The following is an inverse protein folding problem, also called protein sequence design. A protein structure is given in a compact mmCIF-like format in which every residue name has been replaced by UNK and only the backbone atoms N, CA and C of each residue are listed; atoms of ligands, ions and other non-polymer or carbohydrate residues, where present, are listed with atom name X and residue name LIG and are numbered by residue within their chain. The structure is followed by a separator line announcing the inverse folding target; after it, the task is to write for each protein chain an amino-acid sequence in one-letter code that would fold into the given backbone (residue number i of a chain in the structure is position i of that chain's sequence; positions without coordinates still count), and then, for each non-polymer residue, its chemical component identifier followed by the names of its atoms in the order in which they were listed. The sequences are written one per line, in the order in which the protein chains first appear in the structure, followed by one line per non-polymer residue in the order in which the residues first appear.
data_IF_824516245400
#
_entry.id   IF_824516245400
#
_cell.length_a   1.000
_cell.length_b   1.000
_cell.length_c   1.000
_cell.angle_alpha   90.00
_cell.angle_beta   90.00
_cell.angle_gamma   90.00
#
_symmetry.space_group_name_H-M   'P 1'
#
loop_
_entity.id
_entity.type
_entity.pdbx_description
1 polymer ?
#
# COMPACT_ATOMS: atom_id res chain seq x y z
N UNK A 1 0.33 16.34 22.10
CA UNK A 1 0.44 16.32 20.47
C UNK A 1 -0.67 14.88 20.08
N UNK A 2 -1.00 14.67 19.49
CA UNK A 2 -1.75 13.38 18.84
C UNK A 2 -1.04 12.87 17.68
N UNK A 3 -0.03 11.85 17.43
CA UNK A 3 0.49 11.63 16.97
C UNK A 3 0.06 10.50 16.06
N UNK A 4 -0.06 10.63 14.77
CA UNK A 4 -0.49 9.30 13.78
C UNK A 4 0.11 8.19 13.75
N UNK A 5 1.18 8.06 14.17
CA UNK A 5 2.40 7.53 13.42
C UNK A 5 2.51 6.09 14.79
N UNK A 6 2.15 4.47 14.47
CA UNK A 6 2.37 3.44 14.97
C UNK A 6 3.28 2.89 14.47
N UNK A 7 4.39 2.45 14.19
CA UNK A 7 5.58 1.94 14.31
C UNK A 7 5.51 0.15 14.99
N UNK A 8 5.28 -0.61 13.87
CA UNK A 8 5.18 -2.45 14.97
C UNK A 8 6.36 -2.84 15.43
N UNK A 9 7.27 -2.00 15.88
CA UNK A 9 8.49 -2.18 16.20
C UNK A 9 9.40 -1.02 17.27
N UNK A 10 8.23 -0.08 17.64
CA UNK A 10 9.05 1.22 18.55
C UNK A 10 9.75 1.25 18.01
N UNK A 11 10.00 2.10 16.59
CA UNK A 11 11.75 2.06 16.16
C UNK A 11 11.13 3.75 15.63
N UNK A 12 12.08 4.76 16.23
CA UNK A 12 11.07 6.34 16.07
C UNK A 12 11.50 6.90 14.71
N UNK A 13 10.82 7.30 14.26
CA UNK A 13 9.67 7.59 13.15
C UNK A 13 10.37 8.90 12.38
N UNK A 14 10.66 8.50 11.09
CA UNK A 14 11.61 9.11 10.06
C UNK A 14 11.30 10.56 10.15
N UNK A 15 11.85 11.82 9.54
CA UNK A 15 11.32 13.37 9.28
C UNK A 15 10.52 12.77 8.04
N UNK A 16 10.64 12.42 7.24
CA UNK A 16 9.84 12.14 6.25
C UNK A 16 8.35 11.58 6.99
N UNK A 17 8.40 10.48 7.65
CA UNK A 17 6.92 10.19 8.43
C UNK A 17 5.91 11.06 9.33
N UNK A 18 6.98 11.57 9.72
CA UNK A 18 6.84 12.74 10.59
C UNK A 18 5.95 13.94 10.05
N UNK A 19 6.39 14.79 9.06
CA UNK A 19 5.87 15.13 7.89
C UNK A 19 4.49 14.73 7.44
N UNK A 20 4.25 13.49 7.42
CA UNK A 20 3.19 13.24 6.87
C UNK A 20 1.90 12.87 7.72
N UNK A 21 2.64 12.48 9.43
CA UNK A 21 1.74 12.82 10.29
C UNK A 21 1.64 13.50 10.60
N UNK A 22 2.00 15.15 10.92
CA UNK A 22 1.62 16.00 11.12
C UNK A 22 0.87 16.88 10.26
N UNK A 23 0.74 16.06 8.78
CA UNK A 23 -0.31 16.56 7.71
C UNK A 23 -1.79 15.88 7.62
N UNK A 24 -1.43 14.56 8.19
CA UNK A 24 -2.74 14.05 9.01
C UNK A 24 -3.56 14.57 10.17
N UNK A 25 -2.97 15.43 10.90
CA UNK A 25 -3.08 15.52 12.02
C UNK A 25 -3.99 17.35 12.07
N UNK A 26 -3.17 17.91 11.59
CA UNK A 26 -3.92 19.49 10.28
C UNK A 26 -5.08 19.22 9.59
N UNK A 27 -5.14 18.18 8.85
CA UNK A 27 -6.37 17.53 8.52
C UNK A 27 -7.60 17.40 9.25
N UNK A 28 -6.92 16.63 10.05
CA UNK A 28 -8.40 16.31 11.15
C UNK A 28 -8.69 17.79 11.70
N UNK A 29 -8.01 18.56 12.14
CA UNK A 29 -8.51 20.14 12.85
C UNK A 29 -9.36 20.88 12.01
N UNK A 30 -8.69 20.87 10.45
CA UNK A 30 -9.56 21.87 9.55
C UNK A 30 -10.46 21.40 8.31
N UNK A 31 -10.86 20.01 8.86
CA UNK A 31 -12.08 19.02 7.65
C UNK A 31 -13.07 18.52 8.28
N UNK A 32 -14.24 18.29 7.28
CA UNK A 32 -15.22 17.60 8.00
C UNK A 32 -14.76 16.25 8.11
N UNK A 33 -13.80 15.80 8.14
CA UNK A 33 -13.08 14.57 7.91
C UNK A 33 -12.85 14.07 9.67
N UNK A 34 -13.11 14.90 9.94
CA UNK A 34 -12.19 14.61 11.46
C UNK A 34 -12.96 13.59 12.45
N UNK A 35 -14.23 13.30 12.54
CA UNK A 35 -14.80 12.29 12.84
C UNK A 35 -14.22 10.66 12.33
N UNK A 36 -13.67 10.64 10.82
CA UNK A 36 -13.17 9.68 10.40
C UNK A 36 -11.57 9.33 10.75
N UNK A 37 -11.05 10.69 10.34
CA UNK A 37 -9.96 10.48 10.79
C UNK A 37 -8.96 10.28 12.72
N UNK A 38 -9.81 10.47 13.16
CA UNK A 38 -9.55 10.46 14.80
C UNK A 38 -8.99 9.14 15.05
N UNK A 39 -9.33 8.11 14.71
CA UNK A 39 -8.88 6.51 15.14
C UNK A 39 -7.64 5.73 14.07
N UNK A 40 -7.35 6.36 12.91
CA UNK A 40 -6.60 6.27 12.35
C UNK A 40 -5.36 6.60 12.21
N UNK A 41 -4.47 5.22 11.85
CA UNK A 41 -2.81 5.92 12.12
C UNK A 41 -2.78 5.10 11.49
N UNK A 42 -1.14 5.83 11.03
CA UNK A 42 -0.37 4.80 9.75
C UNK A 42 0.60 4.30 10.51
N UNK A 43 1.20 3.09 9.57
CA UNK A 43 2.40 2.21 10.13
C UNK A 43 3.69 2.85 9.81
N UNK A 44 3.77 3.33 8.67
CA UNK A 44 5.25 3.66 7.74
C UNK A 44 4.42 4.58 6.64
N UNK A 45 6.09 5.05 6.17
CA UNK A 45 5.42 6.02 4.59
C UNK A 45 6.83 5.56 3.81
N UNK A 46 6.37 5.53 2.35
CA UNK A 46 7.88 5.80 1.86
C UNK A 46 7.89 6.47 0.60
N UNK A 47 8.58 7.59 0.14
CA UNK A 47 8.66 8.00 -1.32
C UNK A 47 9.97 7.39 -2.17
N UNK A 48 8.83 7.24 -3.20
CA UNK A 48 9.84 6.48 -4.24
C UNK A 48 9.49 7.05 -5.40
N UNK A 49 10.86 7.20 -6.43
CA UNK A 49 10.75 8.48 -7.67
C UNK A 49 10.45 7.29 -8.94
N UNK A 50 9.67 7.62 -9.51
CA UNK A 50 8.88 7.02 -10.91
C UNK A 50 9.40 8.22 -11.91
N UNK A 51 9.91 7.30 -13.03
CA UNK A 51 9.81 8.34 -14.02
C UNK A 51 10.12 9.67 -13.88
N UNK A 52 10.56 10.21 -12.96
CA UNK A 52 10.66 11.52 -12.54
C UNK A 52 9.87 12.45 -12.28
N UNK A 53 9.00 11.71 -11.83
CA UNK A 53 7.87 12.28 -10.74
C UNK A 53 8.01 11.58 -9.48
N UNK A 54 8.02 11.61 -8.20
CA UNK A 54 7.89 11.70 -7.02
C UNK A 54 6.46 11.21 -6.41
N UNK A 55 6.41 9.77 -6.18
CA UNK A 55 5.76 8.79 -5.24
C UNK A 55 4.92 8.41 -4.15
N UNK A 56 4.41 9.18 -3.11
CA UNK A 56 4.24 8.66 -1.57
C UNK A 56 3.27 7.31 -1.36
N UNK A 57 4.20 6.71 -0.97
CA UNK A 57 3.53 4.95 -0.48
C UNK A 57 3.37 5.66 0.96
N UNK A 58 2.01 5.57 1.39
CA UNK A 58 1.57 5.64 2.71
C UNK A 58 0.76 3.66 3.19
N UNK A 59 1.44 3.39 3.97
CA UNK A 59 1.30 2.14 4.94
C UNK A 59 0.29 2.20 6.12
N UNK A 60 -0.67 1.65 5.82
CA UNK A 60 -1.75 1.41 6.71
C UNK A 60 -2.01 0.17 7.21
N UNK A 61 -2.35 0.08 8.85
CA UNK A 61 -2.51 -1.46 9.04
C UNK A 61 -4.10 -2.05 8.80
N UNK A 62 -3.61 -2.98 8.66
CA UNK A 62 -4.60 -3.77 7.51
C UNK A 62 -5.89 -3.46 7.92
N UNK A 63 -6.38 -3.56 9.48
CA UNK A 63 -7.44 -3.73 10.02
C UNK A 63 -8.38 -2.24 9.67
N UNK A 64 -7.69 -1.54 9.62
CA UNK A 64 -8.29 -0.11 9.12
C UNK A 64 -8.16 0.16 7.62
N UNK A 65 -7.78 -0.48 6.84
CA UNK A 65 -7.71 -0.14 5.57
C UNK A 65 -8.82 -0.05 4.77
N UNK A 66 -9.88 -0.62 5.38
CA UNK A 66 -11.76 0.00 4.63
C UNK A 66 -11.82 0.79 4.99
N UNK A 67 -11.26 1.46 6.55
CA UNK A 67 -12.04 2.98 6.72
C UNK A 67 -11.26 4.04 6.21
N UNK A 68 -9.63 3.64 5.52
CA UNK A 68 -9.22 4.28 5.12
C UNK A 68 -9.75 4.67 2.93
N UNK A 69 -10.10 3.64 2.66
CA UNK A 69 -10.96 3.36 1.34
C UNK A 69 -12.47 4.43 1.64
N UNK A 70 -12.60 4.05 2.27
CA UNK A 70 -14.06 5.02 2.25
C UNK A 70 -13.74 6.70 1.93
N UNK A 71 -12.81 7.20 2.84
CA UNK A 71 -12.40 8.41 2.94
C UNK A 71 -11.53 8.64 1.42
N UNK A 72 -10.49 7.79 0.91
CA UNK A 72 -9.65 7.95 0.65
C UNK A 72 -9.65 8.68 -1.20
N UNK A 73 -10.58 9.07 -1.38
CA UNK A 73 -10.53 9.82 -3.02
C UNK A 73 -10.63 11.59 -2.18
N UNK A 74 -11.30 11.42 -0.95
CA UNK A 74 -10.99 13.17 -0.54
C UNK A 74 -9.73 12.74 0.05
N UNK A 75 -8.86 11.99 0.86
CA UNK A 75 -7.75 12.05 1.31
C UNK A 75 -6.86 12.51 0.53
N UNK A 76 -6.69 11.45 -0.60
CA UNK A 76 -5.69 12.02 -1.36
C UNK A 76 -5.40 13.05 -1.33
N UNK A 77 -6.60 14.15 -2.46
CA UNK A 77 -6.25 15.24 -2.92
C UNK A 77 -6.17 16.25 -2.17
N UNK A 78 -6.45 16.42 -0.88
CA UNK A 78 -5.95 17.04 0.52
C UNK A 78 -4.39 16.98 0.22
N UNK A 79 -3.98 15.25 0.51
CA UNK A 79 -2.11 15.21 0.60
C UNK A 79 -1.61 15.61 -0.74
N UNK A 80 -2.43 15.12 -1.94
CA UNK A 80 -1.45 15.44 -3.23
C UNK A 80 -1.22 17.90 -3.47
N UNK A 81 -2.66 18.26 -2.75
CA UNK A 81 -1.98 19.29 -2.87
C UNK A 81 -1.08 19.70 -1.06
N UNK A 82 -1.07 19.43 -0.33
CA UNK A 82 0.09 19.78 0.14
C UNK A 82 1.40 19.31 -0.09
N UNK A 83 1.40 18.00 -0.78
CA UNK A 83 3.13 17.17 -1.31
C UNK A 83 3.39 17.84 -2.88
N UNK A 84 2.68 19.17 -3.13
CA UNK A 84 2.94 19.63 -4.34
C UNK A 84 2.55 18.99 -5.52
N UNK A 85 1.54 17.98 -5.48
CA UNK A 85 0.98 17.38 -6.88
C UNK A 85 1.88 16.40 -6.83
N UNK A 86 2.94 15.95 -5.79
CA UNK A 86 2.78 14.27 -5.78
C UNK A 86 1.94 12.75 -5.95
N UNK A 87 2.04 12.09 -6.46
CA UNK A 87 0.96 11.00 -6.37
C UNK A 87 1.03 10.56 -4.75
N UNK A 88 -0.56 10.29 -3.74
CA UNK A 88 -0.26 9.54 -2.97
C UNK A 88 -1.06 8.20 -2.95
N UNK A 89 -0.26 7.40 -2.99
CA UNK A 89 -1.02 5.80 -2.67
C UNK A 89 -1.43 5.41 -1.16
N UNK A 90 -2.19 4.68 -0.83
CA UNK A 90 -2.28 4.25 0.44
C UNK A 90 -2.35 2.43 -0.18
N UNK A 91 -1.55 1.56 0.60
CA UNK A 91 -1.16 0.41 0.58
C UNK A 91 -1.61 -0.60 2.02
N UNK A 92 -1.64 -1.15 2.41
CA UNK A 92 -2.31 -2.11 3.66
C UNK A 92 -0.84 -2.53 4.09
N UNK A 93 -0.35 -2.65 5.28
CA UNK A 93 0.96 -3.20 5.41
C UNK A 93 0.63 -4.47 5.98
N UNK A 94 1.16 -5.48 4.95
CA UNK A 94 0.32 -6.71 5.07
C UNK A 94 1.92 -7.79 5.58
N UNK A 95 1.92 -8.07 6.75
CA UNK A 95 2.66 -9.25 6.60
C UNK A 95 2.81 -10.82 5.76
N UNK A 96 4.51 -10.72 5.01
CA UNK A 96 4.56 -12.04 4.47
C UNK A 96 5.49 -13.21 5.26
N UNK A 97 4.90 -14.11 5.49
CA UNK A 97 5.54 -15.05 6.35
C UNK A 97 6.22 -15.93 4.92
N UNK A 98 7.77 -16.75 5.25
CA UNK A 98 8.53 -17.31 4.70
C UNK A 98 7.44 -18.42 4.25
N UNK A 99 7.64 -19.38 2.81
CA UNK A 99 7.72 -20.43 2.55
C UNK A 99 8.32 -21.45 4.17
N UNK A 100 7.36 -22.53 4.48
CA UNK A 100 7.69 -23.82 5.20
C UNK A 100 8.63 -24.64 4.14
N UNK A 101 9.59 -24.26 4.35
CA UNK A 101 10.89 -26.18 3.80
C UNK A 101 11.37 -26.54 4.79
N UNK A 102 11.66 -27.90 4.50
CA UNK A 102 12.59 -29.02 5.42
C UNK A 102 13.60 -28.17 5.92
N UNK A 103 14.27 -27.13 5.46
CA UNK A 103 15.61 -26.67 6.06
C UNK A 103 15.31 -25.63 6.53
N UNK A 104 13.92 -25.29 7.44
CA UNK A 104 13.89 -23.72 8.13
C UNK A 104 14.28 -24.31 9.67
N UNK A 105 14.99 -23.45 9.90
CA UNK A 105 15.83 -23.54 11.22
C UNK A 105 14.52 -23.82 12.74
N UNK A 106 13.27 -23.33 12.30
CA UNK A 106 11.96 -22.95 13.43
C UNK A 106 10.96 -23.47 12.67
N UNK A 107 10.40 -24.37 13.85
CA UNK A 107 9.48 -25.52 13.32
C UNK A 107 8.39 -24.70 13.50
N UNK A 108 7.76 -24.01 12.82
CA UNK A 108 6.31 -23.50 12.61
C UNK A 108 4.91 -24.58 13.34
N UNK A 109 4.47 -23.96 14.50
CA UNK A 109 3.74 -24.64 15.49
C UNK A 109 2.63 -24.53 14.56
N UNK A 110 2.06 -24.04 13.90
CA UNK A 110 0.63 -23.41 12.81
C UNK A 110 0.87 -23.36 11.52
N UNK A 111 0.27 -23.96 11.19
CA UNK A 111 -0.09 -23.66 9.16
C UNK A 111 0.33 -22.00 8.83
N UNK A 112 0.88 -22.06 8.01
CA UNK A 112 1.06 -20.66 7.32
C UNK A 112 -0.43 -20.33 6.58
N UNK A 113 -1.45 -19.05 6.94
CA UNK A 113 -2.31 -18.84 6.44
C UNK A 113 -2.45 -18.21 4.82
N UNK A 114 -2.85 -18.61 4.00
CA UNK A 114 -2.74 -18.69 2.49
C UNK A 114 -2.51 -16.78 2.49
N UNK A 115 -3.44 -15.89 3.24
CA UNK A 115 -3.30 -14.52 3.54
C UNK A 115 -2.15 -14.38 3.17
N UNK A 116 -1.26 -14.97 3.95
CA UNK A 116 0.12 -13.93 4.54
C UNK A 116 1.71 -15.01 3.34
N UNK A 117 1.03 -15.30 2.06
CA UNK A 117 1.57 -15.75 1.52
C UNK A 117 1.99 -14.67 0.35
N UNK A 118 3.22 -14.68 -0.23
CA UNK A 118 4.10 -13.85 -1.25
C UNK A 118 3.16 -13.57 -1.94
N UNK A 119 2.46 -14.22 -3.39
CA UNK A 119 1.51 -14.29 -3.87
C UNK A 119 0.37 -13.24 -3.60
N UNK A 120 -0.52 -14.35 -2.79
CA UNK A 120 -1.56 -13.27 -1.86
C UNK A 120 -1.37 -12.14 -2.22
N UNK A 121 -0.46 -11.56 -0.85
CA UNK A 121 0.28 -10.17 -0.74
C UNK A 121 0.41 -9.48 -1.89
N UNK A 122 1.02 -9.46 -2.73
CA UNK A 122 1.26 -9.01 -4.32
C UNK A 122 -0.13 -8.71 -5.16
N UNK A 123 -0.82 -10.30 -4.96
CA UNK A 123 -2.21 -9.76 -4.98
C UNK A 123 -3.01 -8.75 -4.87
N UNK A 124 -2.94 -8.46 -3.73
CA UNK A 124 -3.77 -8.12 -2.60
C UNK A 124 -3.13 -6.06 -2.59
N UNK A 125 -1.28 -6.20 -2.69
CA UNK A 125 -1.27 -4.65 -3.26
C UNK A 125 -1.68 -4.16 -4.44
N UNK A 126 -1.49 -5.09 -5.55
CA UNK A 126 -2.50 -4.59 -6.81
C UNK A 126 -3.71 -3.68 -6.51
N UNK A 127 -4.66 -4.57 -6.27
CA UNK A 127 -5.88 -4.30 -5.81
C UNK A 127 -6.07 -2.40 -4.90
N UNK A 128 -4.82 -2.63 -4.39
CA UNK A 128 -5.01 -1.16 -3.08
C UNK A 128 -4.44 0.13 -3.82
N UNK A 129 -3.26 -0.71 -4.78
CA UNK A 129 -2.88 0.66 -6.17
C UNK A 129 -3.85 1.22 -6.75
N UNK A 130 -4.78 0.16 -7.19
CA UNK A 130 -5.72 0.98 -8.35
C UNK A 130 -6.54 1.13 -7.90
N UNK A 131 -7.16 1.35 -6.24
CA UNK A 131 -8.27 2.01 -6.04
C UNK A 131 -8.57 3.63 -6.31
N UNK A 132 -9.64 3.78 -6.86
CA UNK A 132 -11.15 3.20 -6.92
C UNK A 132 -11.90 2.46 -7.60
N UNK A 133 -10.31 2.01 -8.73
CA UNK A 133 -10.54 0.87 -9.74
C UNK A 133 -10.51 -0.33 -9.27
N UNK A 134 -11.39 -1.20 -9.69
CA UNK A 134 -11.39 -2.59 -9.50
C UNK A 134 -10.87 -3.57 -10.62
N UNK A 135 -10.27 -4.66 -10.83
CA UNK A 135 -9.26 -5.20 -11.31
C UNK A 135 -10.57 -6.15 -12.18
N UNK A 136 -10.63 -5.94 -13.08
CA UNK A 136 -11.65 -6.93 -13.77
C UNK A 136 -11.19 -8.44 -14.35
N UNK A 137 -9.83 -8.33 -14.20
CA UNK A 137 -9.47 -9.41 -15.40
C UNK A 137 -7.65 -9.43 -15.08
N UNK A 138 -7.08 -10.72 -15.05
CA UNK A 138 -5.61 -10.54 -15.04
C UNK A 138 -5.25 -11.37 -16.16
N UNK A 139 -4.66 -10.79 -17.29
CA UNK A 139 -4.31 -11.91 -18.40
C UNK A 139 -2.58 -11.65 -17.99
N UNK A 140 -2.28 -13.09 -17.83
CA UNK A 140 -0.79 -13.45 -17.35
C UNK A 140 0.15 -13.98 -19.28
N UNK A 141 -0.05 -12.88 -20.29
CA UNK A 141 0.64 -13.26 -21.54
C UNK A 141 2.33 -13.92 -20.86
N UNK A 142 2.47 -14.82 -21.94
CA UNK A 142 4.20 -15.37 -21.62
C UNK A 142 4.34 -15.62 -23.37
N UNK A 143 5.12 -14.67 -23.53
CA UNK A 143 4.68 -14.28 -25.14
C UNK A 143 5.52 -15.25 -26.37
N UNK A 144 6.74 -15.31 -25.80
CA UNK A 144 8.54 -16.39 -26.34
C UNK A 144 9.42 -16.15 -25.86
N UNK A 145 9.49 -15.14 -25.30
CA UNK A 145 11.45 -15.01 -24.93
C UNK A 145 11.28 -13.85 -23.82
N UNK A 146 9.89 -13.55 -23.23
CA UNK A 146 9.34 -13.25 -21.86
C UNK A 146 10.24 -13.64 -20.88
N UNK A 147 10.79 -15.32 -21.28
CA UNK A 147 10.42 -16.42 -21.00
C UNK A 147 11.99 -16.26 -19.70
N UNK A 148 13.17 -15.37 -19.99
CA UNK A 148 14.22 -15.57 -19.01
C UNK A 148 13.92 -14.32 -18.17
N UNK A 149 13.29 -13.40 -18.60
CA UNK A 149 13.45 -12.29 -18.36
C UNK A 149 12.77 -11.70 -16.66
N UNK A 150 11.63 -12.42 -16.49
CA UNK A 150 10.46 -13.10 -15.44
C UNK A 150 11.31 -14.15 -14.25
N UNK A 151 12.27 -14.56 -14.84
CA UNK A 151 13.00 -15.59 -14.01
C UNK A 151 13.71 -15.31 -13.18
N UNK A 152 14.44 -14.31 -12.89
CA UNK A 152 14.93 -13.94 -12.16
C UNK A 152 14.54 -13.08 -10.84
N UNK A 153 13.95 -11.96 -11.36
CA UNK A 153 13.68 -10.81 -10.01
C UNK A 153 12.12 -10.22 -10.02
N UNK A 154 11.03 -11.24 -10.21
CA UNK A 154 10.19 -10.82 -9.85
C UNK A 154 9.01 -9.56 -10.43
N UNK A 155 8.39 -9.74 -11.54
CA UNK A 155 7.27 -9.31 -12.30
C UNK A 155 7.48 -8.04 -12.87
N UNK A 156 6.74 -7.80 -13.52
CA UNK A 156 6.50 -6.49 -14.18
C UNK A 156 4.70 -7.05 -14.95
N UNK A 157 3.96 -5.14 -14.33
CA UNK A 157 2.44 -5.17 -14.45
C UNK A 157 1.97 -3.91 -15.31
N UNK A 158 1.67 -4.32 -16.45
CA UNK A 158 1.20 -3.39 -17.51
C UNK A 158 -0.14 -3.11 -17.00
N UNK A 159 -1.16 -1.71 -16.77
CA UNK A 159 -2.16 -1.26 -17.09
C UNK A 159 -2.74 -1.31 -17.97
N UNK A 160 -3.50 -2.23 -18.23
CA UNK A 160 -4.94 -1.74 -19.71
C UNK A 160 -6.41 -1.72 -19.19
N UNK A 161 -6.47 -0.44 -19.45
CA UNK A 161 -7.87 -0.34 -20.01
C UNK A 161 -9.10 -0.73 -20.93
N UNK A 162 -9.46 -1.51 -20.67
CA UNK A 162 -10.57 -2.42 -21.53
C UNK A 162 -11.20 -1.25 -22.02
N UNK A 163 -11.65 -0.54 -23.44
CA UNK A 163 -13.12 -0.09 -23.99
C UNK A 163 -14.47 -0.87 -24.15
N UNK A 164 -15.13 -0.19 -23.89
CA UNK A 164 -16.27 -0.48 -23.05
C UNK A 164 -17.02 -1.25 -24.30
N UNK A 165 -17.58 -2.68 -24.20
CA UNK A 165 -18.45 -3.40 -25.49
C UNK A 165 -19.31 -2.55 -25.31
N UNK A 166 -19.61 -2.15 -26.42
CA UNK A 166 -20.57 -1.14 -27.25
C UNK A 166 -21.75 -2.47 -27.54
#
# INVERSE_FOLDING_TARGET
MSTKIIKASAAEPDVFETSISQALVELETNSDLKAQLRELYITKAKEIELHNKKSIIIYVPMPKLKQFQKIQIRLVRELEKKFSGKHVVFVGDRKILPKPSHKTRVANKQKRPRSRTLTSVYDAILEDLVFPAEIVGKRIRVDTFQSVYKKLTGREVTFEFPEPYL
#
